data_IF_672193600493
#
_entry.id   IF_672193600493
#
_cell.length_a   1.000
_cell.length_b   1.000
_cell.length_c   1.000
_cell.angle_alpha   90.00
_cell.angle_beta   90.00
_cell.angle_gamma   90.00
#
_symmetry.space_group_name_H-M   'P 1'
#
loop_
_entity.id
_entity.type
_entity.pdbx_description
1 polymer ?
#
# COMPACT_ATOMS: atom_id res chain seq x y z
N UNK A 1 -6.39 44.30 -12.08
CA UNK A 1 -5.22 43.37 -10.76
C UNK A 1 -6.22 42.38 -10.72
N UNK A 2 -7.65 42.07 -10.39
CA UNK A 2 -8.60 41.28 -10.18
C UNK A 2 -8.92 40.21 -10.95
N UNK A 3 -8.59 40.54 -12.67
CA UNK A 3 -8.68 39.43 -14.02
C UNK A 3 -7.31 38.71 -13.68
N UNK A 4 -6.10 38.74 -13.17
CA UNK A 4 -4.77 38.41 -13.58
C UNK A 4 -4.86 37.38 -12.46
N UNK A 5 -5.42 37.38 -10.94
CA UNK A 5 -5.91 37.14 -10.25
C UNK A 5 -6.63 35.63 -10.57
N UNK A 6 -7.73 35.89 -11.00
CA UNK A 6 -8.78 34.74 -11.90
C UNK A 6 -8.10 34.00 -12.89
N UNK A 7 -7.28 34.41 -13.72
CA UNK A 7 -7.17 33.36 -14.75
C UNK A 7 -6.10 32.41 -13.93
N UNK A 8 -5.20 33.10 -12.97
CA UNK A 8 -4.09 32.63 -12.32
C UNK A 8 -4.75 31.06 -11.05
N UNK A 9 -5.84 31.14 -10.71
CA UNK A 9 -6.75 30.46 -9.91
C UNK A 9 -6.92 29.33 -10.65
N UNK A 10 -7.43 29.78 -11.66
CA UNK A 10 -8.44 28.77 -12.97
C UNK A 10 -6.99 28.10 -13.68
N UNK A 11 -5.88 28.34 -13.70
CA UNK A 11 -4.71 27.95 -14.64
C UNK A 11 -4.56 26.68 -13.03
N UNK A 12 -4.51 27.05 -11.80
CA UNK A 12 -4.19 26.29 -10.87
C UNK A 12 -4.62 25.51 -10.83
N UNK A 13 -6.21 25.72 -10.49
CA UNK A 13 -7.41 24.51 -10.39
C UNK A 13 -7.18 23.24 -11.64
N UNK A 14 -7.27 23.54 -13.18
CA UNK A 14 -7.31 22.99 -14.30
C UNK A 14 -5.96 22.42 -14.06
N UNK A 15 -4.56 22.63 -13.79
CA UNK A 15 -3.17 21.46 -13.27
C UNK A 15 -3.14 21.05 -12.16
N UNK A 16 -4.16 21.24 -11.45
CA UNK A 16 -4.54 20.58 -9.91
C UNK A 16 -5.29 18.96 -10.39
N UNK A 17 -6.30 19.08 -11.19
CA UNK A 17 -6.83 18.30 -11.90
C UNK A 17 -6.47 17.71 -12.34
N UNK A 18 -5.27 17.74 -13.30
CA UNK A 18 -4.77 17.52 -14.07
C UNK A 18 -3.92 16.19 -13.38
N UNK A 19 -2.90 16.63 -12.23
CA UNK A 19 -2.00 15.87 -11.59
C UNK A 19 -2.86 14.42 -11.01
N UNK A 20 -4.15 15.06 -10.41
CA UNK A 20 -4.85 14.29 -9.63
C UNK A 20 -5.90 13.28 -10.64
N UNK A 21 -5.95 13.59 -12.06
CA UNK A 21 -6.32 12.40 -13.28
C UNK A 21 -5.08 11.62 -13.57
N UNK A 22 -3.97 11.84 -13.84
CA UNK A 22 -2.79 10.76 -13.90
C UNK A 22 -2.58 10.18 -12.68
N UNK A 23 -2.81 10.61 -11.40
CA UNK A 23 -2.27 9.92 -10.34
C UNK A 23 -3.03 8.81 -10.01
N UNK A 24 -4.76 9.39 -10.74
CA UNK A 24 -5.59 8.70 -9.95
C UNK A 24 -5.97 7.32 -11.01
N UNK A 25 -5.40 7.16 -12.55
CA UNK A 25 -5.24 6.58 -13.50
C UNK A 25 -4.15 5.41 -13.14
N UNK A 26 -2.88 5.98 -12.67
CA UNK A 26 -1.78 5.66 -12.50
C UNK A 26 -1.85 4.91 -11.00
N UNK A 27 -2.96 4.97 -10.13
CA UNK A 27 -2.64 4.40 -8.45
C UNK A 27 -3.93 3.61 -9.16
N UNK A 28 -5.05 3.47 -9.95
CA UNK A 28 -5.97 2.29 -10.02
C UNK A 28 -5.14 1.34 -10.86
N UNK A 29 -4.47 1.28 -12.11
CA UNK A 29 -3.51 0.24 -12.65
C UNK A 29 -2.54 -0.80 -11.35
N UNK A 30 -2.37 0.57 -10.58
CA UNK A 30 -1.29 -0.34 -9.66
C UNK A 30 -1.95 -1.31 -8.80
N UNK A 31 -2.73 -0.68 -8.53
CA UNK A 31 -3.68 -1.06 -7.01
C UNK A 31 -3.95 -2.74 -7.82
N UNK A 32 -4.63 -2.35 -8.86
CA UNK A 32 -5.01 -3.82 -9.73
C UNK A 32 -3.70 -4.36 -10.14
N UNK A 33 -2.79 -4.05 -10.70
CA UNK A 33 -1.72 -4.96 -11.06
C UNK A 33 -0.89 -5.53 -10.28
N UNK A 34 -1.21 -5.21 -8.54
CA UNK A 34 -0.01 -5.53 -7.92
C UNK A 34 -1.37 -7.06 -7.07
N UNK A 35 -2.45 -6.61 -6.93
CA UNK A 35 -3.40 -7.26 -6.90
C UNK A 35 -3.88 -8.78 -7.89
N UNK A 36 -3.90 -8.49 -8.81
CA UNK A 36 -4.08 -9.18 -10.10
C UNK A 36 -2.51 -9.86 -10.06
N UNK A 37 -2.07 -9.51 -10.15
CA UNK A 37 -0.57 -10.41 -10.36
C UNK A 37 -0.40 -11.31 -9.18
N UNK A 38 -0.59 -11.04 -7.79
CA UNK A 38 -0.31 -12.16 -7.16
C UNK A 38 -1.12 -13.23 -6.78
N UNK A 39 -2.62 -12.85 -7.19
CA UNK A 39 -3.41 -13.87 -7.12
C UNK A 39 -3.23 -14.88 -8.90
N UNK A 40 -2.68 -14.20 -9.76
CA UNK A 40 -2.01 -14.75 -10.83
C UNK A 40 -1.08 -15.98 -10.53
N UNK A 41 0.08 -15.30 -9.90
CA UNK A 41 1.36 -15.88 -9.46
C UNK A 41 0.63 -17.23 -8.72
N UNK A 42 -0.16 -16.87 -7.60
CA UNK A 42 -0.76 -17.70 -6.45
C UNK A 42 -1.47 -19.03 -7.07
N UNK A 43 -2.16 -18.69 -8.05
CA UNK A 43 -2.96 -19.78 -8.62
C UNK A 43 -2.29 -20.70 -9.84
N UNK A 44 -1.16 -19.81 -10.70
CA UNK A 44 -0.10 -20.32 -10.84
C UNK A 44 0.28 -21.73 -10.14
N UNK A 45 0.76 -21.11 -9.82
CA UNK A 45 2.20 -21.56 -8.23
C UNK A 45 1.08 -22.98 -8.17
N UNK A 46 0.02 -22.84 -6.90
CA UNK A 46 -1.00 -23.87 -6.88
C UNK A 46 -1.18 -24.80 -7.60
N UNK A 47 -1.37 -24.34 -9.07
CA UNK A 47 -1.67 -25.52 -9.99
C UNK A 47 -0.42 -26.41 -10.63
N UNK A 48 0.89 -25.70 -10.36
CA UNK A 48 1.99 -26.45 -10.29
C UNK A 48 2.01 -27.69 -9.20
N UNK A 49 1.54 -27.44 -8.28
CA UNK A 49 1.58 -28.40 -6.93
C UNK A 49 0.83 -29.46 -6.82
N UNK A 50 -0.02 -29.65 -7.93
CA UNK A 50 -1.34 -30.32 -7.73
C UNK A 50 -2.18 -30.72 -6.60
N UNK A 51 -2.53 -29.15 -6.46
CA UNK A 51 -3.51 -28.02 -5.56
C UNK A 51 -3.74 -28.55 -4.16
N UNK A 52 -2.69 -29.70 -3.90
CA UNK A 52 -3.02 -29.22 -2.16
C UNK A 52 -1.48 -28.85 -1.72
N UNK A 53 -1.80 -27.94 -1.22
CA UNK A 53 -0.94 -27.32 -0.07
C UNK A 53 -0.17 -27.66 0.74
N UNK A 54 1.00 -28.57 0.90
CA UNK A 54 1.72 -28.69 2.06
C UNK A 54 3.39 -27.70 2.45
N UNK A 55 3.60 -28.18 3.39
CA UNK A 55 5.01 -27.86 4.38
C UNK A 55 5.85 -27.88 2.86
N UNK A 56 6.11 -28.42 2.01
CA UNK A 56 6.93 -28.69 0.87
C UNK A 56 6.85 -27.45 -0.37
N UNK A 57 5.55 -27.47 -0.42
CA UNK A 57 5.17 -26.42 -1.27
C UNK A 57 5.52 -24.81 -0.59
N UNK A 58 5.00 -24.54 0.28
CA UNK A 58 5.69 -23.60 0.84
C UNK A 58 6.65 -23.31 1.52
N UNK A 59 7.68 -24.20 1.49
CA UNK A 59 9.11 -24.22 1.42
C UNK A 59 9.57 -23.76 -0.02
N UNK A 60 9.25 -24.19 -1.05
CA UNK A 60 9.62 -23.81 -2.50
C UNK A 60 9.71 -22.71 -2.93
N UNK A 61 7.79 -22.19 -2.85
CA UNK A 61 7.87 -20.51 -3.05
C UNK A 61 8.07 -19.69 -2.11
N UNK A 62 8.03 -20.09 -0.81
CA UNK A 62 8.92 -19.15 0.00
C UNK A 62 10.23 -18.72 -0.15
N UNK A 63 11.00 -19.83 -0.53
CA UNK A 63 12.42 -19.54 -0.61
C UNK A 63 12.73 -18.93 -2.63
N UNK A 64 12.17 -19.40 -3.36
CA UNK A 64 12.14 -18.37 -4.66
C UNK A 64 11.47 -16.95 -4.22
N UNK A 65 10.53 -16.73 -2.93
CA UNK A 65 10.04 -15.33 -3.36
C UNK A 65 11.34 -14.41 -2.39
N UNK A 66 11.87 -15.05 -1.22
CA UNK A 66 13.45 -14.94 -0.78
C UNK A 66 14.59 -14.65 -1.61
N UNK A 67 14.67 -15.05 -2.43
CA UNK A 67 16.15 -14.89 -3.57
C UNK A 67 15.58 -13.69 -4.69
N UNK A 68 14.23 -13.78 -5.02
CA UNK A 68 13.67 -12.79 -5.68
C UNK A 68 14.27 -10.99 -4.69
N UNK A 69 13.56 -11.24 -3.31
CA UNK A 69 13.76 -10.11 -2.90
C UNK A 69 15.18 -9.86 -2.29
N UNK A 70 15.59 -10.67 -2.07
CA UNK A 70 17.19 -10.60 -2.35
C UNK A 70 18.02 -9.93 -3.41
N UNK A 71 17.34 -10.51 -4.66
CA UNK A 71 18.05 -9.86 -5.55
C UNK A 71 17.67 -8.51 -6.05
N UNK A 72 16.26 -8.36 -5.28
CA UNK A 72 15.79 -6.89 -5.18
C UNK A 72 16.57 -5.70 -4.48
N UNK A 73 17.20 -6.03 -3.18
CA UNK A 73 18.08 -5.76 -2.61
C UNK A 73 19.41 -5.62 -3.10
N UNK A 74 19.96 -6.21 -3.82
CA UNK A 74 21.01 -5.80 -4.27
C UNK A 74 20.95 -4.75 -5.37
N UNK A 75 20.20 -4.60 -6.33
CA UNK A 75 19.48 -3.63 -7.33
C UNK A 75 19.76 -2.80 -6.53
N UNK A 76 19.08 -2.33 -5.40
CA UNK A 76 19.30 -1.00 -4.67
C UNK A 76 20.72 -0.65 -3.50
N UNK A 77 21.50 -1.47 -4.31
CA UNK A 77 23.03 -1.79 -3.45
C UNK A 77 22.88 -1.71 -1.99
N UNK A 78 22.14 -2.24 -1.22
CA UNK A 78 21.72 -2.80 0.25
C UNK A 78 21.38 -1.62 1.10
N UNK A 79 20.68 -0.47 0.31
CA UNK A 79 19.76 0.62 0.99
C UNK A 79 18.61 -0.50 1.60
N UNK A 80 18.12 0.27 2.85
CA UNK A 80 16.97 -0.41 3.17
C UNK A 80 15.88 0.15 2.10
N UNK A 81 14.47 -1.56 2.44
CA UNK A 81 13.32 -0.89 2.19
C UNK A 81 12.57 -0.01 2.23
N UNK A 82 11.98 1.16 1.56
CA UNK A 82 10.70 1.97 2.24
C UNK A 82 9.58 0.77 2.21
N UNK A 83 8.85 2.06 3.39
CA UNK A 83 7.63 1.64 4.11
C UNK A 83 6.66 2.83 3.94
N UNK A 84 5.49 2.25 4.34
CA UNK A 84 4.20 3.79 4.31
C UNK A 84 5.01 4.91 5.68
N UNK A 85 6.35 4.56 6.61
CA UNK A 85 6.68 5.32 7.65
C UNK A 85 7.37 6.40 6.99
N UNK A 86 8.13 5.89 5.84
CA UNK A 86 9.09 6.48 4.47
C UNK A 86 8.20 7.37 4.26
N UNK A 87 6.94 6.87 3.50
CA UNK A 87 6.17 7.76 3.14
C UNK A 87 5.46 9.24 3.87
N UNK A 88 5.22 8.63 5.01
CA UNK A 88 5.16 9.52 5.80
C UNK A 88 6.14 10.85 6.39
N UNK A 89 7.42 10.18 6.36
CA UNK A 89 8.70 11.10 6.76
C UNK A 89 8.57 12.32 5.54
N UNK A 90 8.86 11.46 4.01
CA UNK A 90 8.85 12.37 2.75
C UNK A 90 8.08 13.27 2.78
N UNK A 91 6.48 13.21 3.19
CA UNK A 91 5.51 14.38 3.23
C UNK A 91 5.99 15.02 3.81
N UNK A 92 6.87 15.15 5.15
CA UNK A 92 7.32 16.23 6.05
C UNK A 92 8.82 16.40 6.33
N UNK A 93 9.46 16.06 4.88
CA UNK A 93 10.94 16.47 4.56
C UNK A 93 10.86 17.64 3.71
N UNK A 94 11.85 18.64 4.28
CA UNK A 94 11.45 20.13 3.34
C UNK A 94 12.44 19.95 2.41
N UNK A 95 13.22 19.06 1.47
CA UNK A 95 13.70 18.59 0.32
C UNK A 95 13.06 17.69 -0.37
N UNK A 96 11.97 16.77 0.10
CA UNK A 96 11.29 15.69 -0.38
C UNK A 96 12.16 14.84 -1.70
N UNK A 97 13.15 14.67 -1.41
CA UNK A 97 13.66 14.11 -2.14
C UNK A 97 14.17 12.46 -2.24
N UNK A 98 13.20 11.48 -3.05
CA UNK A 98 12.84 10.74 -2.40
C UNK A 98 13.72 9.56 -4.09
N UNK A 99 14.43 8.63 -3.44
CA UNK A 99 14.98 7.67 -4.42
C UNK A 99 14.25 6.74 -5.02
N UNK A 100 13.84 7.66 -5.72
CA UNK A 100 12.64 6.63 -6.96
C UNK A 100 12.91 5.22 -7.28
N UNK A 101 13.96 4.58 -7.31
CA UNK A 101 14.61 3.51 -7.70
C UNK A 101 14.50 2.55 -6.32
N UNK A 102 14.42 2.92 -5.14
CA UNK A 102 14.46 2.55 -3.59
C UNK A 102 13.01 2.20 -3.92
N UNK A 103 12.35 3.33 -4.21
CA UNK A 103 10.77 3.15 -3.52
C UNK A 103 9.94 2.46 -4.79
N UNK A 104 10.35 2.09 -6.06
CA UNK A 104 9.83 1.71 -7.24
C UNK A 104 10.33 -0.12 -6.81
N UNK A 105 11.54 -0.22 -6.71
CA UNK A 105 12.30 -1.75 -6.11
C UNK A 105 11.90 -2.34 -5.06
N UNK A 106 11.35 -1.59 -3.78
CA UNK A 106 10.44 -1.80 -2.37
C UNK A 106 9.49 -2.50 -2.82
N UNK A 107 8.60 -1.96 -3.54
CA UNK A 107 6.97 -2.20 -3.94
C UNK A 107 7.28 -3.46 -4.51
N UNK A 108 8.34 -3.64 -5.65
CA UNK A 108 8.33 -4.87 -5.98
C UNK A 108 9.19 -5.95 -5.59
N UNK A 109 9.62 -5.91 -4.36
CA UNK A 109 10.32 -6.68 -3.43
C UNK A 109 8.63 -7.20 -2.74
N UNK A 110 8.38 -6.58 -1.97
CA UNK A 110 6.93 -6.52 -1.12
C UNK A 110 6.10 -7.60 -2.10
N UNK A 111 5.85 -7.06 -3.40
CA UNK A 111 4.74 -7.97 -4.69
C UNK A 111 5.78 -9.52 -4.79
N UNK A 112 6.72 -9.15 -4.55
CA UNK A 112 7.63 -11.01 -4.97
C UNK A 112 7.24 -11.60 -3.82
N UNK A 113 7.44 -11.33 -2.27
CA UNK A 113 7.29 -11.72 -1.30
C UNK A 113 5.53 -12.25 -0.80
N UNK A 114 4.77 -11.37 -1.41
CA UNK A 114 3.37 -11.99 -1.30
C UNK A 114 2.80 -12.85 -2.18
N UNK A 115 3.89 -12.73 -3.62
CA UNK A 115 3.51 -13.58 -4.60
C UNK A 115 3.69 -15.24 -3.98
N UNK A 116 4.73 -14.58 -3.11
CA UNK A 116 5.57 -16.40 -2.56
C UNK A 116 4.72 -17.13 -1.33
N UNK A 117 3.23 -16.55 -1.18
CA UNK A 117 2.47 -16.76 0.26
C UNK A 117 3.32 -16.32 1.74
N UNK A 118 4.22 -14.90 1.65
CA UNK A 118 4.38 -14.60 2.93
C UNK A 118 3.41 -13.42 3.73
N UNK A 119 2.75 -13.83 4.60
CA UNK A 119 2.05 -12.50 5.27
C UNK A 119 2.28 -11.59 5.03
N UNK A 120 2.56 -10.65 4.08
CA UNK A 120 2.22 -9.06 3.53
C UNK A 120 1.32 -8.42 3.33
N UNK A 121 1.14 -7.66 4.28
CA UNK A 121 0.14 -6.71 4.16
C UNK A 121 -0.02 -6.04 2.43
N UNK A 122 -0.82 -6.18 1.80
CA UNK A 122 -0.79 -5.75 0.63
C UNK A 122 -0.65 -4.44 -0.09
N UNK A 123 -1.62 -3.50 1.21
CA UNK A 123 -1.48 -2.43 1.11
C UNK A 123 -0.86 -1.45 1.91
N UNK A 124 0.03 -1.69 2.46
CA UNK A 124 1.24 -0.88 3.15
C UNK A 124 2.07 -0.53 1.47
N UNK A 125 2.60 -2.17 0.96
CA UNK A 125 3.29 -1.43 -0.18
C UNK A 125 2.56 -0.32 -1.19
N UNK A 126 1.44 -0.65 -1.54
CA UNK A 126 0.69 -0.14 -2.10
C UNK A 126 0.59 1.76 -1.99
N UNK A 127 0.33 2.00 -0.68
CA UNK A 127 0.43 3.39 -0.43
C UNK A 127 2.21 3.85 -0.31
N UNK A 128 2.84 2.97 -0.12
CA UNK A 128 4.46 3.80 -0.65
C UNK A 128 4.28 3.78 -1.92
N UNK A 129 4.17 3.17 -3.03
CA UNK A 129 4.08 2.97 -4.37
C UNK A 129 3.04 4.23 -5.02
N UNK A 130 2.23 4.65 -3.96
CA UNK A 130 1.31 5.64 -4.46
C UNK A 130 2.19 7.49 -4.33
N UNK A 131 2.79 6.91 -3.02
CA UNK A 131 4.23 8.21 -2.88
C UNK A 131 5.40 8.38 -3.50
N UNK A 132 5.61 6.96 -4.12
CA UNK A 132 6.28 6.71 -5.39
C UNK A 132 6.08 7.60 -6.80
N UNK A 133 4.72 6.76 -7.11
CA UNK A 133 4.62 7.39 -8.39
C UNK A 133 4.34 9.45 -8.22
N UNK A 134 3.86 9.69 -6.98
CA UNK A 134 3.56 11.13 -6.56
C UNK A 134 4.83 11.91 -6.90
N UNK A 135 6.02 11.45 -6.56
CA UNK A 135 7.23 12.34 -6.67
C UNK A 135 7.80 11.71 -7.87
N UNK A 136 7.63 10.55 -8.20
CA UNK A 136 7.99 10.53 -9.68
C UNK A 136 6.97 11.61 -11.00
N UNK A 137 5.92 11.60 -10.62
CA UNK A 137 5.27 12.86 -11.71
C UNK A 137 5.85 14.11 -11.20
N UNK A 138 5.87 14.54 -9.83
CA UNK A 138 6.77 15.68 -9.56
C UNK A 138 7.70 15.99 -9.87
N UNK A 139 8.93 15.00 -10.45
CA UNK A 139 9.84 15.00 -11.00
C UNK A 139 9.99 15.24 -12.70
N UNK A 140 8.68 14.73 -13.41
CA UNK A 140 8.73 14.48 -14.53
C UNK A 140 7.86 15.74 -15.06
N UNK A 141 6.77 16.01 -14.32
CA UNK A 141 5.53 17.20 -14.93
C UNK A 141 5.83 18.08 -13.43
N UNK A 142 6.95 19.38 -13.60
CA UNK A 142 6.87 20.30 -12.33
C UNK A 142 6.24 20.85 -12.23
N UNK A 143 5.07 21.16 -12.31
CA UNK A 143 4.19 22.41 -11.97
C UNK A 143 4.57 23.12 -10.68
N UNK A 144 4.11 23.81 -10.50
CA UNK A 144 4.73 25.03 -9.05
C UNK A 144 3.52 24.60 -7.51
N UNK A 145 3.78 23.20 -7.72
CA UNK A 145 3.26 22.71 -6.65
C UNK A 145 3.73 22.01 -5.56
N UNK A 146 3.69 22.21 -4.30
CA UNK A 146 3.93 21.60 -2.92
C UNK A 146 3.82 20.08 -3.22
N UNK A 147 5.08 19.60 -2.98
CA UNK A 147 5.07 17.77 -2.46
C UNK A 147 3.96 17.59 -2.30
N UNK A 148 3.84 17.74 -0.82
CA UNK A 148 2.36 17.24 -0.73
C UNK A 148 0.85 17.27 -1.33
N UNK A 149 1.11 17.63 -2.11
CA UNK A 149 0.01 17.47 -3.41
C UNK A 149 0.27 16.53 -4.31
N UNK A 150 1.47 15.98 -5.00
CA UNK A 150 1.85 14.91 -5.58
C UNK A 150 1.40 13.64 -4.61
N UNK A 151 2.31 13.70 -3.35
CA UNK A 151 2.24 12.51 -2.67
C UNK A 151 0.81 12.30 -2.32
N UNK A 152 0.04 13.71 -1.65
CA UNK A 152 -1.15 12.95 -1.10
C UNK A 152 -2.15 12.21 -2.59
N UNK A 153 -1.87 12.95 -3.58
CA UNK A 153 -3.20 12.39 -4.31
C UNK A 153 -2.45 11.14 -4.85
N UNK A 154 -1.17 10.72 -5.00
CA UNK A 154 -0.77 9.16 -5.42
C UNK A 154 -1.17 8.18 -3.92
N UNK A 155 -1.11 8.48 -3.10
CA UNK A 155 -1.32 8.18 -1.93
C UNK A 155 -3.00 7.60 -1.60
N UNK A 156 -3.61 8.99 -2.02
CA UNK A 156 -5.05 8.48 -2.12
C UNK A 156 -5.74 7.79 -2.86
N UNK A 157 -5.18 7.88 -4.46
CA UNK A 157 -5.63 6.75 -5.34
C UNK A 157 -5.32 5.46 -5.10
N UNK A 158 -4.48 4.99 -4.83
CA UNK A 158 -3.61 3.70 -4.17
C UNK A 158 -4.93 3.27 -3.29
N UNK A 159 -5.19 3.84 -2.05
CA UNK A 159 -6.22 3.67 -1.18
C UNK A 159 -7.38 3.40 -1.58
N UNK A 160 -7.60 4.32 -2.60
CA UNK A 160 -9.22 4.11 -3.16
C UNK A 160 -9.37 3.43 -4.23
N UNK A 161 -8.59 2.73 -4.84
CA UNK A 161 -8.61 1.37 -5.80
C UNK A 161 -8.23 0.18 -4.59
N UNK A 162 -7.37 0.32 -3.72
CA UNK A 162 -7.09 -0.87 -3.24
C UNK A 162 -8.47 -1.52 -2.40
N UNK A 163 -9.11 -0.75 -1.94
CA UNK A 163 -9.98 -0.71 -0.83
C UNK A 163 -11.58 -0.45 -1.61
N UNK A 164 -11.56 -0.33 -2.41
CA UNK A 164 -13.14 0.01 -3.37
C UNK A 164 -13.61 2.05 -2.24
N UNK A 165 -12.62 2.32 -2.05
CA UNK A 165 -13.06 3.20 -0.67
C UNK A 165 -12.99 4.86 -0.96
N UNK A 166 -12.85 5.71 -2.16
CA UNK A 166 -12.69 6.66 -2.37
C UNK A 166 -12.83 7.80 -1.43
N UNK A 167 -13.81 8.02 -0.23
CA UNK A 167 -13.68 8.74 1.02
C UNK A 167 -12.16 8.82 1.51
N UNK A 168 -12.28 7.13 1.95
CA UNK A 168 -11.19 6.70 3.11
C UNK A 168 -9.63 7.32 2.01
N UNK A 169 -9.75 6.54 0.79
CA UNK A 169 -8.28 7.61 0.23
C UNK A 169 -7.99 8.89 0.59
N UNK A 170 -9.34 9.60 0.14
CA UNK A 170 -8.93 11.26 0.62
C UNK A 170 -8.46 11.10 2.00
N UNK A 171 -9.49 10.84 2.72
CA UNK A 171 -9.00 11.23 4.67
C UNK A 171 -7.63 10.60 4.98
N UNK A 172 -7.24 9.05 4.76
CA UNK A 172 -6.26 8.63 4.85
C UNK A 172 -4.46 9.28 4.23
N UNK A 173 -5.04 10.24 3.01
CA UNK A 173 -3.88 10.78 2.86
C UNK A 173 -3.86 11.92 3.44
N UNK A 174 -4.77 13.08 3.92
CA UNK A 174 -4.26 14.15 4.69
C UNK A 174 -4.20 13.94 6.49
N UNK A 175 -4.90 12.56 6.90
CA UNK A 175 -4.56 12.47 8.56
C UNK A 175 -3.91 11.42 8.62
N UNK A 176 -3.22 10.58 7.76
CA UNK A 176 -2.27 9.15 7.92
C UNK A 176 -0.66 9.59 7.57
N UNK A 177 -1.00 10.33 6.31
CA UNK A 177 0.76 10.55 5.76
C UNK A 177 1.07 12.45 5.63
N UNK A 178 -0.11 13.64 5.57
CA UNK A 178 0.27 14.48 5.05
C UNK A 178 0.32 14.94 6.83
N UNK A 179 -0.62 14.37 7.86
CA UNK A 179 -1.04 14.98 8.95
C UNK A 179 -1.46 16.50 8.73
N UNK A 180 -1.95 17.09 7.95
CA UNK A 180 -2.31 18.41 7.89
C UNK A 180 -3.33 18.53 6.43
N UNK A 181 -4.59 19.24 6.95
CA UNK A 181 -5.87 19.89 5.84
C UNK A 181 -4.60 20.99 4.90
N UNK A 182 -4.41 20.43 3.46
CA UNK A 182 -4.17 21.74 2.74
C UNK A 182 -5.40 21.72 1.57
N UNK A 183 -5.63 23.08 1.98
CA UNK A 183 -6.55 23.61 0.77
C UNK A 183 -6.05 23.64 -0.91
N UNK A 184 -5.07 23.68 -1.07
CA UNK A 184 -4.62 23.93 -2.00
C UNK A 184 -4.47 22.40 -2.42
N UNK A 185 -4.16 20.94 -1.91
CA UNK A 185 -4.05 20.07 -2.23
C UNK A 185 -5.52 19.15 -2.32
N UNK A 186 -6.42 19.68 -1.94
CA UNK A 186 -7.11 18.69 -1.59
C UNK A 186 -8.25 18.54 -2.60
N UNK A 187 -7.96 19.41 -3.82
CA UNK A 187 -8.51 19.12 -4.93
C UNK A 187 -7.87 17.67 -6.16
N UNK A 188 -6.49 18.16 -6.10
CA UNK A 188 -5.71 17.05 -6.81
C UNK A 188 -5.94 15.79 -6.00
N UNK A 189 -5.74 15.51 -4.33
CA UNK A 189 -6.55 14.77 -4.09
C UNK A 189 -7.51 13.96 -3.95
N UNK A 190 -8.58 14.48 -3.98
CA UNK A 190 -9.74 13.79 -4.34
C UNK A 190 -10.14 13.33 -5.78
N UNK A 191 -9.68 14.31 -6.80
CA UNK A 191 -9.68 14.20 -7.85
C UNK A 191 -8.76 12.54 -8.22
N UNK A 192 -7.88 12.72 -7.68
CA UNK A 192 -6.95 11.17 -7.91
C UNK A 192 -7.94 10.27 -6.86
N UNK A 193 -8.07 10.17 -5.89
CA UNK A 193 -8.99 9.30 -5.36
C UNK A 193 -10.33 8.97 -6.04
N UNK A 194 -10.83 10.29 -6.74
CA UNK A 194 -12.26 9.83 -7.03
C UNK A 194 -12.13 9.01 -8.78
N UNK A 195 -11.06 9.44 -9.33
CA UNK A 195 -10.53 9.01 -10.75
C UNK A 195 -10.29 7.02 -10.45
N UNK A 196 -9.71 7.14 -9.52
CA UNK A 196 -8.29 5.90 -9.29
C UNK A 196 -9.96 4.66 -8.85
N UNK A 197 -10.90 5.15 -8.34
CA UNK A 197 -11.96 4.47 -7.82
C UNK A 197 -13.32 3.99 -9.02
N UNK A 198 -13.07 4.91 -9.64
CA UNK A 198 -14.15 5.07 -10.75
C UNK A 198 -13.59 3.98 -12.35
N UNK A 199 -12.07 4.30 -12.46
CA UNK A 199 -11.29 3.58 -13.30
C UNK A 199 -11.26 1.87 -13.19
N UNK A 200 -10.84 1.95 -11.55
CA UNK A 200 -10.71 0.42 -11.14
C UNK A 200 -12.66 -0.41 -11.40
N UNK A 201 -13.10 0.08 -11.04
CA UNK A 201 -14.29 -0.08 -10.97
C UNK A 201 -14.88 -0.31 -12.27
N UNK A 202 -14.90 0.85 -13.29
CA UNK A 202 -15.28 0.47 -14.75
C UNK A 202 -14.63 -0.56 -15.23
N UNK A 203 -13.94 -0.82 -15.08
CA UNK A 203 -13.00 -1.70 -15.70
C UNK A 203 -12.36 -3.17 -15.40
N UNK A 204 -12.69 -3.17 -14.07
CA UNK A 204 -12.43 -4.39 -13.25
C UNK A 204 -13.73 -4.93 -12.57
N UNK A 205 -14.16 -3.91 -12.43
CA UNK A 205 -15.96 -4.40 -11.77
C UNK A 205 -15.73 -4.11 -10.50
N UNK A 206 -16.63 -4.37 -9.47
CA UNK A 206 -16.95 -4.08 -8.04
C UNK A 206 -15.19 -4.92 -7.34
N UNK A 207 -14.83 -3.75 -6.64
CA UNK A 207 -13.40 -4.43 -5.89
C UNK A 207 -13.80 -4.22 -4.84
N UNK A 208 -15.14 -4.33 -4.35
CA UNK A 208 -14.78 -4.59 -2.47
C UNK A 208 -14.20 -6.04 -2.37
N UNK A 209 -13.15 -5.58 -0.46
CA UNK A 209 -13.07 -6.38 -0.44
C UNK A 209 -13.90 -7.53 0.60
N UNK A 210 -15.16 -7.07 0.86
CA UNK A 210 -15.77 -7.41 1.89
C UNK A 210 -17.01 -7.49 0.91
N UNK A 211 -17.84 -7.86 0.85
CA UNK A 211 -19.24 -8.64 0.37
C UNK A 211 -20.49 -8.49 1.36
N UNK A 212 -21.16 -7.29 2.02
CA UNK A 212 -22.23 -7.11 2.96
C UNK A 212 -23.52 -7.82 2.46
N UNK A 213 -23.83 -8.31 3.01
CA UNK A 213 -25.34 -8.96 2.55
C UNK A 213 -25.98 -8.13 2.70
N UNK A 214 -27.30 -7.61 2.07
CA UNK A 214 -28.35 -6.27 2.01
C UNK A 214 -29.26 -7.02 3.37
N UNK A 215 -29.24 -7.69 4.40
CA UNK A 215 -30.12 -8.28 5.86
C UNK A 215 -30.10 -6.30 6.25
N UNK A 216 -31.38 -6.34 6.74
CA UNK A 216 -31.22 -5.05 7.46
C UNK A 216 -31.11 -5.46 8.83
N UNK A 217 -29.81 -4.92 8.91
CA UNK A 217 -29.45 -4.67 10.80
C UNK A 217 -30.02 -3.67 11.20
N UNK A 218 -30.54 -3.93 12.74
CA UNK A 218 -31.15 -3.45 13.75
C UNK A 218 -29.66 -2.66 14.32
N UNK A 219 -30.21 -1.15 13.83
CA UNK A 219 -28.94 -0.45 14.20
C UNK A 219 -28.65 0.24 15.52
N UNK A 220 -29.39 -0.52 16.52
CA UNK A 220 -28.88 0.02 17.66
C UNK A 220 -28.35 -1.48 18.17
N UNK A 221 -28.79 -2.61 17.62
CA UNK A 221 -27.96 -3.53 18.70
C UNK A 221 -26.71 -3.71 17.77
N UNK A 222 -26.25 -3.33 16.23
CA UNK A 222 -24.51 -3.19 15.97
C UNK A 222 -23.84 -1.94 16.87
N UNK A 223 -24.38 -0.95 17.35
CA UNK A 223 -23.98 -0.30 18.31
C UNK A 223 -23.93 -0.91 19.68
N UNK A 224 -24.46 -1.03 19.50
CA UNK A 224 -24.30 -2.07 21.02
C UNK A 224 -22.94 -3.51 21.12
N UNK A 225 -23.38 -4.24 19.90
CA UNK A 225 -22.24 -5.41 19.74
C UNK A 225 -20.87 -4.12 19.77
N UNK A 226 -20.83 -3.35 18.66
CA UNK A 226 -19.84 -2.50 18.38
C UNK A 226 -18.93 -1.73 19.45
N UNK A 227 -19.97 -1.24 21.08
CA UNK A 227 -19.28 -0.64 21.65
C UNK A 227 -18.67 -1.77 22.88
N UNK A 228 -19.15 -2.72 22.90
CA UNK A 228 -18.34 -4.36 23.50
C UNK A 228 -17.06 -4.60 22.45
N UNK A 229 -17.16 -5.00 21.15
CA UNK A 229 -16.16 -5.37 20.52
C UNK A 229 -15.11 -4.21 20.36
N UNK A 230 -15.25 -3.06 20.73
CA UNK A 230 -13.85 -2.24 20.59
C UNK A 230 -12.89 -2.14 21.39
N UNK A 231 -13.09 -2.14 23.08
CA UNK A 231 -12.12 -2.89 23.68
C UNK A 231 -11.77 -4.47 23.51
N UNK A 232 -12.02 -5.32 23.15
CA UNK A 232 -11.52 -6.76 22.89
C UNK A 232 -10.95 -6.43 21.41
N UNK A 233 -10.93 -5.80 20.72
CA UNK A 233 -10.23 -5.31 19.47
C UNK A 233 -9.24 -4.46 19.89
N UNK A 234 -9.44 -3.24 20.82
CA UNK A 234 -7.85 -2.67 21.26
C UNK A 234 -7.48 -3.92 22.14
N UNK A 235 -7.34 -4.67 22.56
CA UNK A 235 -6.89 -5.88 23.20
C UNK A 235 -5.77 -6.07 22.42
N UNK A 236 -6.66 -6.97 21.23
CA UNK A 236 -5.96 -7.83 20.00
C UNK A 236 -4.90 -6.73 19.37
N UNK A 237 -5.34 -5.91 18.92
CA UNK A 237 -4.26 -5.23 18.55
C UNK A 237 -3.21 -4.47 19.12
N UNK A 238 -3.09 -4.50 20.81
CA UNK A 238 -1.83 -4.27 21.27
C UNK A 238 -1.05 -5.61 21.63
N UNK A 239 -1.83 -6.60 21.54
CA UNK A 239 -1.09 -7.83 21.87
C UNK A 239 -0.45 -7.94 20.07
N UNK A 240 -0.85 -8.13 19.38
CA UNK A 240 -0.04 -8.00 17.85
C UNK A 240 0.36 -6.72 17.89
N UNK A 241 0.60 -5.67 18.20
CA UNK A 241 1.89 -4.94 17.99
C UNK A 241 2.63 -4.58 18.90
N UNK A 242 2.54 -5.51 20.14
CA UNK A 242 3.89 -5.62 21.02
C UNK A 242 4.64 -6.94 20.40
N UNK A 243 3.61 -8.02 20.07
CA UNK A 243 4.13 -9.31 18.97
C UNK A 243 5.23 -9.19 17.98
N UNK A 244 4.93 -8.14 17.41
CA UNK A 244 5.68 -7.45 16.37
C UNK A 244 6.53 -6.73 16.18
N UNK A 245 6.60 -5.98 17.56
CA UNK A 245 7.97 -5.10 17.64
C UNK A 245 9.05 -6.29 18.51
N UNK A 246 8.53 -7.17 19.32
CA UNK A 246 9.41 -8.17 19.93
C UNK A 246 10.64 -9.34 18.68
N UNK A 247 9.23 -9.80 18.10
CA UNK A 247 9.87 -10.28 16.87
C UNK A 247 10.28 -9.52 15.77
N UNK A 248 10.37 -8.22 15.58
CA UNK A 248 11.19 -7.10 14.82
C UNK A 248 12.90 -7.07 15.87
N UNK A 249 12.76 -6.97 16.86
CA UNK A 249 13.85 -6.57 17.77
C UNK A 249 14.76 -8.02 17.94
N UNK A 250 13.65 -9.08 18.02
CA UNK A 250 14.77 -10.63 17.50
C UNK A 250 15.42 -10.54 16.31
N UNK A 251 14.68 -10.32 15.44
CA UNK A 251 15.64 -10.45 13.94
C UNK A 251 16.68 -9.47 14.09
N UNK A 252 16.40 -8.34 14.38
CA UNK A 252 17.39 -7.18 14.48
C UNK A 252 18.82 -7.80 15.49
N UNK A 253 18.56 -8.77 16.42
CA UNK A 253 20.09 -8.73 16.98
C UNK A 253 20.98 -9.55 15.93
N UNK A 254 22.73 -8.93 16.45
CA UNK A 254 23.22 -9.19 15.77
C UNK A 254 23.53 -11.09 16.08
N UNK A 255 23.35 -11.60 17.24
CA UNK A 255 23.23 -12.96 17.98
C UNK A 255 23.00 -14.45 16.66
N UNK A 256 22.37 -13.69 15.89
CA UNK A 256 21.94 -14.64 14.89
C UNK A 256 22.32 -14.26 12.89
N UNK A 257 23.00 -14.81 12.28
CA UNK A 257 23.59 -14.64 10.82
C UNK A 257 22.23 -14.14 9.91
N UNK A 258 22.23 -14.00 9.07
CA UNK A 258 21.36 -13.38 8.27
C UNK A 258 20.45 -14.89 7.77
N UNK A 259 21.42 -15.86 7.52
CA UNK A 259 20.83 -16.96 6.80
C UNK A 259 19.75 -17.60 8.28
N UNK A 260 20.03 -17.52 9.40
CA UNK A 260 19.25 -18.22 10.46
C UNK A 260 18.15 -17.58 10.37
N UNK A 261 17.98 -16.37 10.14
CA UNK A 261 16.81 -15.59 10.41
C UNK A 261 15.89 -15.68 9.08
N UNK A 262 16.68 -15.66 7.98
CA UNK A 262 15.74 -16.35 6.71
C UNK A 262 15.16 -18.07 6.99
N UNK A 263 16.13 -18.81 7.13
CA UNK A 263 15.56 -20.09 7.34
C UNK A 263 14.32 -20.32 8.46
N UNK A 264 15.15 -19.71 9.65
CA UNK A 264 13.78 -19.73 10.45
C UNK A 264 12.36 -19.37 10.37
N UNK A 265 12.12 -17.90 9.52
CA UNK A 265 11.39 -17.06 9.26
C UNK A 265 10.64 -18.03 7.89
N UNK A 266 11.35 -18.79 7.00
CA UNK A 266 10.18 -19.61 5.91
C UNK A 266 9.77 -20.87 6.46
N UNK A 267 11.21 -21.75 7.40
CA UNK A 267 9.99 -22.65 8.14
C UNK A 267 8.83 -22.29 9.10
N UNK A 268 9.14 -21.45 9.83
CA UNK A 268 7.68 -21.28 10.74
C UNK A 268 6.46 -21.00 9.76
N UNK A 269 6.77 -20.07 8.69
CA UNK A 269 5.65 -19.75 7.77
C UNK A 269 5.12 -20.92 7.07
N UNK A 270 5.99 -21.66 6.93
CA UNK A 270 5.61 -22.53 6.33
C UNK A 270 4.67 -23.70 6.87
N UNK A 271 5.24 -23.96 8.26
CA UNK A 271 4.52 -25.44 9.17
C UNK A 271 3.10 -24.16 9.20
N UNK A 272 3.12 -22.72 9.11
CA UNK A 272 1.87 -22.04 10.21
C UNK A 272 0.91 -23.00 8.31
N UNK A 273 1.47 -21.68 7.32
CA UNK A 273 0.67 -22.16 6.30
C UNK A 273 0.37 -23.51 5.81
N UNK A 274 0.63 -25.05 6.22
CA UNK A 274 0.42 -26.16 6.19
C UNK A 274 -1.14 -26.62 7.06
N UNK A 275 -0.96 -25.53 8.34
CA UNK A 275 -2.21 -26.05 9.52
C UNK A 275 -2.99 -25.03 8.83
N UNK A 276 -2.97 -23.84 8.29
CA UNK A 276 -3.89 -22.47 7.83
C UNK A 276 -4.00 -22.01 6.81
N UNK A 277 -3.92 -22.79 5.59
CA UNK A 277 -4.24 -23.03 4.44
C UNK A 277 -5.01 -21.68 4.08
#
# INVERSE_FOLDING_TARGET
>A
MVLGNSIAVVKYLIASIFVGVILGIGGAFAAQGFRSGIIIISNYVENLFAREPNVFFYLITLSAALILVHYSKVLIKGKAFQSVSDSIYLAHKANNETDLKVGFISTLAAFFSASGGASIGQYGPLVHFGTTLGAWLKKTIPFNFTPDLYIGAGVAASISSGFGAPLAGLIFAHEAILRHYSHKSILAIATASGISYAVSTGIWGDTNIISVSSEQFNLLLILLISFLAGPIFGLIAIIYMRSLLFFAKLAGSKKLTVFHKYSLGILSLSIIGHFMP
#
